data_IF_466225785900
#
_entry.id   IF_466225785900
#
_cell.length_a   1.000
_cell.length_b   1.000
_cell.length_c   1.000
_cell.angle_alpha   90.00
_cell.angle_beta   90.00
_cell.angle_gamma   90.00
#
_symmetry.space_group_name_H-M   'P 1'
#
loop_
_entity.id
_entity.type
_entity.pdbx_description
1 polymer ?
#
# COMPACT_ATOMS: atom_id res chain seq x y z
N UNK A 1 -21.32 6.98 -4.27
CA UNK A 1 -21.08 5.74 -5.23
C UNK A 1 -20.46 6.75 -6.09
N UNK A 2 -19.16 5.80 -6.17
CA UNK A 2 -18.65 6.62 -7.73
C UNK A 2 -19.31 7.03 -8.93
N UNK A 3 -19.90 5.82 -9.15
CA UNK A 3 -20.72 6.12 -10.68
C UNK A 3 -21.63 7.57 -10.61
N UNK A 4 -22.46 7.47 -9.82
CA UNK A 4 -23.20 8.44 -9.92
C UNK A 4 -22.71 9.97 -9.61
N UNK A 5 -21.23 10.29 -8.98
CA UNK A 5 -20.98 11.48 -9.22
C UNK A 5 -19.83 11.42 -10.53
N UNK A 6 -19.33 10.74 -10.98
CA UNK A 6 -18.66 10.96 -12.31
C UNK A 6 -19.76 11.40 -13.08
N UNK A 7 -21.23 10.27 -12.94
CA UNK A 7 -22.40 10.80 -14.36
C UNK A 7 -22.78 12.45 -13.84
N UNK A 8 -22.58 13.12 -12.37
CA UNK A 8 -23.08 14.13 -12.01
C UNK A 8 -22.06 15.15 -12.39
N UNK A 9 -20.70 15.38 -12.41
CA UNK A 9 -19.70 15.68 -13.17
C UNK A 9 -19.86 15.94 -14.68
N UNK A 10 -20.00 15.06 -15.12
CA UNK A 10 -20.33 15.10 -17.17
C UNK A 10 -21.59 16.04 -17.22
N UNK A 11 -22.64 15.84 -16.43
CA UNK A 11 -23.87 16.37 -16.03
C UNK A 11 -23.41 17.97 -16.14
N UNK A 12 -22.42 18.52 -14.81
CA UNK A 12 -22.00 19.50 -14.87
C UNK A 12 -21.45 20.45 -15.96
N UNK A 13 -20.40 19.87 -16.42
CA UNK A 13 -20.01 19.69 -17.33
C UNK A 13 -20.56 20.44 -18.94
N UNK A 14 -21.52 19.58 -18.89
CA UNK A 14 -22.41 19.52 -20.20
C UNK A 14 -22.95 21.20 -20.16
N UNK A 15 -23.09 21.27 -18.46
CA UNK A 15 -24.24 22.46 -18.07
C UNK A 15 -23.44 23.95 -18.46
N UNK A 16 -21.58 23.84 -18.96
CA UNK A 16 -21.00 24.31 -18.94
C UNK A 16 -20.50 25.34 -17.37
N UNK A 17 -20.61 24.37 -16.67
CA UNK A 17 -20.22 25.10 -14.95
C UNK A 17 -18.62 25.02 -15.00
N UNK A 18 -18.25 26.15 -14.58
CA UNK A 18 -16.89 26.79 -14.05
C UNK A 18 -16.08 24.95 -13.72
N UNK A 19 -14.99 24.54 -13.97
CA UNK A 19 -14.43 23.34 -13.60
C UNK A 19 -13.86 23.37 -12.03
N UNK A 20 -13.78 24.75 -11.76
CA UNK A 20 -13.24 24.55 -10.31
C UNK A 20 -14.44 24.57 -9.28
N UNK A 21 -15.53 24.76 -9.72
CA UNK A 21 -16.97 24.62 -9.06
C UNK A 21 -16.92 23.34 -9.21
N UNK A 22 -16.82 22.70 -10.16
CA UNK A 22 -17.37 21.00 -10.29
C UNK A 22 -16.53 20.47 -9.17
N UNK A 23 -15.11 20.69 -9.38
CA UNK A 23 -14.09 19.92 -8.53
C UNK A 23 -14.30 20.13 -6.72
N UNK A 24 -14.44 21.62 -6.80
CA UNK A 24 -14.92 21.82 -5.13
C UNK A 24 -16.01 21.19 -4.92
N UNK A 25 -17.02 21.32 -5.83
CA UNK A 25 -18.19 20.98 -5.64
C UNK A 25 -17.75 18.88 -4.91
N UNK A 26 -16.96 18.02 -5.85
CA UNK A 26 -16.93 17.03 -5.56
C UNK A 26 -15.54 16.65 -4.29
N UNK A 27 -15.47 17.47 -4.15
CA UNK A 27 -14.87 17.21 -2.53
C UNK A 27 -15.44 17.43 -1.44
N UNK A 28 -16.35 18.67 -1.73
CA UNK A 28 -17.30 18.28 -0.49
C UNK A 28 -18.68 17.55 -0.35
N UNK A 29 -18.81 16.96 -1.66
CA UNK A 29 -19.70 15.92 -1.74
C UNK A 29 -19.07 14.70 -0.71
N UNK A 30 -17.64 14.31 -1.26
CA UNK A 30 -17.28 13.36 -0.55
C UNK A 30 -16.81 13.65 0.92
N UNK A 31 -16.30 14.80 1.61
CA UNK A 31 -16.52 14.65 2.73
C UNK A 31 -17.45 14.85 3.76
N UNK A 32 -18.54 15.43 3.18
CA UNK A 32 -19.90 15.10 3.90
C UNK A 32 -20.24 14.02 4.18
N UNK A 33 -20.17 13.11 2.68
CA UNK A 33 -20.14 11.52 2.79
C UNK A 33 -19.36 10.78 4.20
N UNK A 34 -18.13 11.02 3.98
CA UNK A 34 -17.24 10.78 4.79
C UNK A 34 -17.91 10.59 6.62
N UNK A 35 -18.03 11.96 7.01
CA UNK A 35 -18.62 12.20 8.35
C UNK A 35 -19.73 11.95 8.31
N UNK A 36 -20.36 11.80 7.61
CA UNK A 36 -21.59 10.95 7.88
C UNK A 36 -21.45 9.07 8.89
N UNK A 37 -20.18 8.74 8.74
CA UNK A 37 -19.34 7.57 9.69
C UNK A 37 -19.58 8.07 11.23
N UNK A 38 -19.24 9.32 11.16
CA UNK A 38 -19.31 9.79 12.59
C UNK A 38 -20.53 10.49 13.22
N UNK A 39 -21.57 10.17 12.57
CA UNK A 39 -22.86 10.51 12.52
C UNK A 39 -23.50 10.43 14.19
N UNK A 40 -23.93 11.24 14.76
CA UNK A 40 -23.88 10.71 16.62
C UNK A 40 -23.10 10.70 17.43
N UNK A 41 -22.01 10.67 16.97
CA UNK A 41 -20.45 11.24 17.82
C UNK A 41 -20.58 12.40 18.08
N UNK A 42 -19.77 12.70 19.31
CA UNK A 42 -19.16 14.35 19.50
C UNK A 42 -17.45 14.32 18.60
N UNK A 43 -17.26 14.53 18.04
CA UNK A 43 -15.94 15.41 17.21
C UNK A 43 -15.30 16.19 18.41
N UNK A 44 -14.21 16.17 18.96
CA UNK A 44 -13.67 17.12 19.27
C UNK A 44 -12.18 17.55 19.09
N UNK A 45 -11.79 19.44 19.00
CA UNK A 45 -10.64 19.14 18.56
C UNK A 45 -9.29 19.05 19.47
N UNK A 46 -8.18 18.88 19.18
CA UNK A 46 -7.77 18.94 17.73
C UNK A 46 -8.39 17.94 16.91
N UNK A 47 -8.60 18.04 15.36
CA UNK A 47 -8.53 17.04 14.57
C UNK A 47 -7.57 16.91 13.70
N UNK A 48 -6.87 15.49 13.19
CA UNK A 48 -6.00 15.44 12.73
C UNK A 48 -6.43 14.28 11.53
N UNK A 49 -6.25 14.61 10.19
CA UNK A 49 -6.45 13.56 9.01
C UNK A 49 -4.95 13.09 8.48
N UNK A 50 -5.35 12.09 7.86
CA UNK A 50 -4.84 11.37 7.39
C UNK A 50 -4.61 10.17 6.54
N UNK A 51 -3.93 9.78 5.89
CA UNK A 51 -3.70 8.92 4.27
C UNK A 51 -3.65 9.88 3.17
N UNK A 52 -2.99 8.77 2.03
CA UNK A 52 -2.69 10.13 0.83
C UNK A 52 -3.73 11.29 0.03
N UNK A 53 -4.65 10.70 0.32
CA UNK A 53 -5.77 11.95 0.22
C UNK A 53 -5.58 13.22 1.22
N UNK A 54 -5.08 13.18 2.12
CA UNK A 54 -4.39 14.74 2.79
C UNK A 54 -3.53 15.45 2.44
N UNK A 55 -2.70 14.88 1.17
CA UNK A 55 -1.91 15.73 0.41
C UNK A 55 -3.21 16.88 -0.32
N UNK A 56 -4.34 16.31 -0.45
CA UNK A 56 -4.86 16.85 -1.73
C UNK A 56 -5.70 18.67 -0.83
N UNK A 57 -5.25 19.77 -0.58
CA UNK A 57 -5.91 20.52 0.02
C UNK A 57 -7.13 21.46 -0.09
N UNK A 58 -8.05 20.70 -1.28
CA UNK A 58 -9.27 20.77 -2.02
C UNK A 58 -9.92 20.08 -0.59
N UNK A 59 -9.52 18.79 -0.38
CA UNK A 59 -10.91 18.17 0.82
C UNK A 59 -10.16 18.53 1.76
N UNK A 60 -8.96 19.06 2.42
CA UNK A 60 -8.52 19.46 3.30
C UNK A 60 -9.46 20.93 4.11
N UNK A 61 -9.56 21.43 3.25
CA UNK A 61 -10.43 22.35 3.36
C UNK A 61 -11.72 22.36 3.06
N UNK A 62 -12.14 21.37 2.46
CA UNK A 62 -13.60 21.03 2.42
C UNK A 62 -13.97 20.22 3.92
N UNK A 63 -12.61 19.09 4.68
CA UNK A 63 -13.17 19.25 6.27
C UNK A 63 -13.52 20.46 6.92
N UNK A 64 -12.50 21.35 6.52
CA UNK A 64 -12.39 22.53 7.67
C UNK A 64 -13.33 23.31 7.15
N UNK A 65 -13.88 23.40 6.19
CA UNK A 65 -15.30 24.01 6.28
C UNK A 65 -16.91 23.34 6.70
N UNK A 66 -17.10 21.58 6.31
CA UNK A 66 -18.05 20.92 7.09
C UNK A 66 -17.42 20.77 8.61
N UNK A 67 -16.47 20.65 9.24
CA UNK A 67 -16.10 20.77 10.83
C UNK A 67 -16.28 21.50 11.62
N UNK A 68 -16.13 23.40 10.84
CA UNK A 68 -15.58 24.43 11.28
C UNK A 68 -14.59 24.59 12.21
N UNK A 69 -13.50 23.96 12.49
CA UNK A 69 -12.20 24.06 12.81
C UNK A 69 -11.11 23.84 12.02
N UNK A 70 -9.81 24.57 11.94
CA UNK A 70 -8.41 23.39 11.20
C UNK A 70 -8.20 22.46 11.19
N UNK A 71 -7.83 21.17 10.40
CA UNK A 71 -7.10 20.04 10.49
C UNK A 71 -6.06 20.10 10.03
N UNK A 72 -5.52 19.21 11.47
CA UNK A 72 -3.90 19.36 11.22
C UNK A 72 -3.52 18.11 10.09
N UNK A 73 -2.66 18.36 9.64
CA UNK A 73 -1.76 17.69 8.51
C UNK A 73 -0.55 17.16 9.16
N UNK A 74 -0.43 15.86 9.43
CA UNK A 74 1.07 15.43 9.41
C UNK A 74 1.64 15.65 8.65
N UNK A 75 3.69 15.40 8.46
CA UNK A 75 4.23 15.75 7.92
C UNK A 75 4.68 14.25 6.59
N UNK A 76 4.23 13.06 7.24
CA UNK A 76 4.26 12.30 6.04
C UNK A 76 2.73 11.80 6.37
N UNK A 77 1.13 12.23 5.54
CA UNK A 77 0.29 11.84 6.13
C UNK A 77 -0.07 10.15 5.55
N UNK A 78 0.52 9.41 4.25
CA UNK A 78 0.51 8.52 4.12
C UNK A 78 0.98 7.49 4.37
N UNK A 79 2.28 7.71 5.18
CA UNK A 79 2.85 6.32 6.27
C UNK A 79 2.32 6.12 7.41
N UNK A 80 1.25 7.11 8.13
CA UNK A 80 0.93 7.46 9.39
C UNK A 80 0.12 5.65 9.70
N UNK A 81 -0.32 5.33 9.32
CA UNK A 81 -0.33 3.35 9.05
C UNK A 81 1.14 2.92 9.52
N UNK A 82 1.90 2.69 8.70
CA UNK A 82 3.01 2.22 8.70
C UNK A 82 4.10 2.50 10.26
N UNK A 83 3.90 4.05 10.56
CA UNK A 83 4.14 4.22 11.84
C UNK A 83 3.59 4.09 12.83
N UNK A 84 2.12 3.47 12.90
CA UNK A 84 1.47 3.21 13.74
C UNK A 84 1.87 1.31 13.98
N UNK A 85 1.74 0.67 12.83
CA UNK A 85 2.43 -0.72 12.89
C UNK A 85 4.22 -0.70 13.26
N UNK A 86 4.79 0.26 13.27
CA UNK A 86 6.20 0.17 13.69
C UNK A 86 6.24 0.36 15.28
N UNK A 87 5.28 1.72 16.42
CA UNK A 87 5.04 1.43 17.48
C UNK A 87 4.59 0.44 18.24
N UNK A 88 3.35 -0.30 17.20
CA UNK A 88 2.95 -1.28 18.07
C UNK A 88 3.32 -2.30 17.74
N UNK A 89 4.02 -2.85 17.30
CA UNK A 89 5.76 -3.58 17.13
C UNK A 89 6.55 -3.40 18.40
N UNK A 90 7.56 -2.30 18.13
CA UNK A 90 8.24 -1.90 19.08
C UNK A 90 7.60 -2.04 21.05
N UNK A 91 6.22 -2.05 21.29
CA UNK A 91 5.63 -2.31 22.15
C UNK A 91 5.12 -3.77 22.25
N UNK A 92 5.10 -4.54 21.15
CA UNK A 92 5.23 -6.06 21.80
C UNK A 92 6.28 -6.42 21.73
N UNK A 93 7.28 -6.27 20.98
CA UNK A 93 8.72 -6.81 21.20
C UNK A 93 9.16 -6.71 22.44
N UNK A 94 8.93 -5.63 23.41
CA UNK A 94 9.21 -5.30 24.85
C UNK A 94 11.14 -5.54 24.93
N UNK A 95 10.96 -5.02 24.23
CA UNK A 95 12.69 -5.00 24.02
C UNK A 95 13.49 -5.99 23.15
N UNK A 96 12.59 -7.20 22.96
CA UNK A 96 13.74 -8.77 21.93
C UNK A 96 14.01 -7.94 20.69
N UNK A 97 14.97 -8.31 20.08
CA UNK A 97 15.95 -8.35 19.14
C UNK A 97 14.92 -8.98 18.08
N UNK A 98 14.58 -8.25 16.69
CA UNK A 98 14.46 -8.58 15.72
C UNK A 98 14.99 -9.07 14.82
N UNK A 99 15.36 -10.02 14.06
CA UNK A 99 16.05 -10.17 12.73
C UNK A 99 16.10 -9.46 11.54
N UNK A 100 15.33 -8.39 11.72
CA UNK A 100 14.90 -7.19 10.59
C UNK A 100 16.60 -6.92 10.71
N UNK A 101 16.77 -6.37 8.71
CA UNK A 101 17.89 -6.58 8.39
C UNK A 101 18.62 -4.95 8.12
N UNK A 102 17.39 -4.33 8.64
CA UNK A 102 17.53 -3.21 8.46
C UNK A 102 17.89 -2.56 6.74
N UNK A 103 18.55 -1.87 6.65
CA UNK A 103 18.88 -0.89 5.49
C UNK A 103 19.80 -1.76 4.66
N UNK A 104 20.47 -3.26 5.21
CA UNK A 104 20.91 -4.33 4.39
C UNK A 104 19.89 -4.38 3.04
N UNK A 105 18.56 -4.31 3.52
CA UNK A 105 16.59 -4.65 1.95
C UNK A 105 16.92 -3.37 1.22
N UNK A 106 17.83 -2.39 1.56
CA UNK A 106 17.57 -1.02 0.54
C UNK A 106 18.84 -1.38 -0.74
N UNK A 107 19.70 -1.79 -0.47
CA UNK A 107 20.94 -1.79 -1.08
C UNK A 107 21.32 -3.48 -1.31
N UNK A 108 20.27 -4.35 -1.57
CA UNK A 108 20.81 -5.64 -1.89
C UNK A 108 21.34 -6.04 -2.76
N UNK A 109 22.67 -6.65 -3.14
CA UNK A 109 22.69 -7.40 -4.26
C UNK A 109 21.86 -8.50 -4.62
N UNK A 110 20.63 -8.31 -4.91
CA UNK A 110 19.84 -9.15 -5.55
C UNK A 110 19.92 -9.74 -7.08
N UNK A 111 20.26 -10.92 -7.43
CA UNK A 111 20.77 -11.88 -8.59
C UNK A 111 19.29 -12.03 -9.17
N UNK A 112 18.67 -11.97 -10.42
CA UNK A 112 17.94 -13.01 -11.08
C UNK A 112 18.36 -13.67 -11.63
N UNK A 113 18.02 -15.13 -11.88
CA UNK A 113 18.19 -16.40 -12.60
C UNK A 113 17.23 -16.60 -12.84
N UNK A 114 17.23 -17.41 -15.08
CA UNK A 114 16.08 -18.00 -15.11
C UNK A 114 16.41 -19.44 -15.21
N UNK A 115 16.11 -20.52 -14.97
CA UNK A 115 16.40 -21.90 -15.36
C UNK A 115 14.95 -22.84 -15.32
N UNK A 116 15.60 -23.69 -16.82
CA UNK A 116 14.42 -24.75 -16.74
C UNK A 116 14.30 -25.59 -15.36
N UNK A 117 12.54 -25.85 -15.22
CA UNK A 117 12.56 -27.42 -14.68
C UNK A 117 12.99 -28.58 -14.72
N UNK A 118 13.85 -29.41 -13.82
CA UNK A 118 14.56 -30.28 -14.06
C UNK A 118 13.32 -31.39 -14.25
N UNK A 119 14.00 -32.20 -15.33
CA UNK A 119 13.40 -33.45 -15.49
C UNK A 119 12.76 -34.54 -15.04
N UNK A 120 11.81 -35.48 -14.83
CA UNK A 120 10.54 -35.21 -15.69
C UNK A 120 9.76 -33.72 -15.10
N UNK A 121 10.15 -32.54 -15.82
CA UNK A 121 8.67 -31.70 -15.37
C UNK A 121 7.61 -31.54 -17.07
N UNK A 122 6.01 -31.86 -16.93
CA UNK A 122 5.47 -32.06 -18.13
C UNK A 122 4.73 -31.00 -18.29
N UNK A 123 5.01 -29.53 -17.48
CA UNK A 123 5.08 -28.23 -17.73
C UNK A 123 6.13 -27.28 -18.31
N UNK A 124 7.19 -27.75 -19.14
CA UNK A 124 8.75 -27.31 -19.13
C UNK A 124 8.68 -25.74 -18.55
N UNK A 125 8.52 -25.96 -16.96
CA UNK A 125 8.47 -24.39 -16.51
C UNK A 125 9.82 -23.98 -16.50
N UNK A 126 9.31 -22.39 -16.84
CA UNK A 126 10.73 -21.66 -16.50
C UNK A 126 10.45 -20.87 -15.17
N UNK A 127 11.60 -21.25 -14.80
CA UNK A 127 11.30 -20.63 -13.37
C UNK A 127 12.36 -19.76 -13.00
N UNK A 128 12.07 -18.28 -12.80
CA UNK A 128 12.87 -17.24 -12.37
C UNK A 128 12.88 -17.31 -11.18
N UNK A 129 14.53 -17.21 -10.59
CA UNK A 129 15.14 -17.56 -8.79
C UNK A 129 15.26 -16.07 -8.55
N UNK A 130 14.70 -15.58 -7.70
CA UNK A 130 15.86 -14.24 -6.83
C UNK A 130 16.12 -14.93 -5.92
N UNK A 131 17.67 -14.50 -5.98
CA UNK A 131 18.59 -14.75 -4.66
C UNK A 131 19.62 -13.48 -4.63
N UNK A 132 19.58 -14.08 -3.28
CA UNK A 132 20.33 -13.21 -2.34
C UNK A 132 22.16 -13.74 -1.58
N UNK A 133 22.56 -13.10 -1.83
CA UNK A 133 24.21 -13.40 -1.40
C UNK A 133 24.68 -15.24 -1.44
N UNK A 134 24.00 -14.93 -2.89
CA UNK A 134 24.15 -16.78 -3.17
C UNK A 134 22.37 -17.47 -2.53
N UNK A 135 21.96 -17.47 -2.28
CA UNK A 135 20.22 -18.39 -1.54
C UNK A 135 19.68 -17.61 -2.39
N UNK A 136 18.57 -19.08 -3.16
CA UNK A 136 17.59 -18.66 -3.22
C UNK A 136 16.70 -17.78 -2.48
N UNK A 137 15.58 -17.02 -2.77
CA UNK A 137 15.36 -16.11 -1.45
C UNK A 137 13.39 -16.28 -2.52
N UNK A 138 13.12 -16.38 -3.21
CA UNK A 138 11.72 -16.91 -4.29
C UNK A 138 12.10 -17.59 -5.57
N UNK A 139 10.81 -18.17 -5.53
CA UNK A 139 10.73 -19.11 -7.51
C UNK A 139 9.85 -18.47 -7.50
N UNK A 140 9.68 -18.14 -8.88
CA UNK A 140 8.43 -17.74 -9.43
C UNK A 140 8.53 -18.44 -11.00
N UNK A 141 6.96 -18.91 -11.72
CA UNK A 141 6.86 -19.40 -12.72
C UNK A 141 6.93 -21.08 -12.84
N UNK A 142 6.84 -21.77 -11.63
CA UNK A 142 5.98 -22.70 -11.11
C UNK A 142 4.68 -23.28 -11.45
N UNK A 143 4.59 -23.62 -12.60
CA UNK A 143 3.07 -24.65 -13.22
C UNK A 143 2.87 -25.65 -12.68
N UNK A 144 4.03 -26.60 -11.93
CA UNK A 144 3.87 -28.02 -12.01
C UNK A 144 3.95 -28.24 -10.13
N UNK A 145 3.93 -27.18 -9.58
CA UNK A 145 3.94 -27.23 -8.06
C UNK A 145 4.60 -27.27 -7.65
N UNK A 146 5.64 -28.12 -8.21
CA UNK A 146 7.01 -28.34 -7.59
C UNK A 146 8.22 -27.57 -6.63
N UNK A 147 7.80 -26.07 -7.22
CA UNK A 147 8.65 -25.10 -5.95
C UNK A 147 8.00 -24.10 -5.37
N UNK A 148 6.36 -24.62 -5.23
CA UNK A 148 5.48 -24.08 -4.17
C UNK A 148 6.24 -24.08 -2.82
N UNK A 149 6.72 -24.99 -2.13
CA UNK A 149 7.29 -25.01 -0.69
C UNK A 149 7.72 -24.25 -0.43
N UNK A 150 8.27 -24.03 0.43
CA UNK A 150 9.55 -23.29 0.79
C UNK A 150 10.91 -23.91 1.17
N UNK A 151 10.47 -25.48 1.71
CA UNK A 151 11.21 -26.43 2.17
C UNK A 151 12.43 -26.32 0.60
N UNK A 152 11.47 -26.94 -0.28
CA UNK A 152 12.03 -27.03 -1.54
C UNK A 152 13.38 -25.85 -1.99
N UNK A 153 13.11 -24.26 -1.55
CA UNK A 153 13.87 -23.41 -1.71
C UNK A 153 15.37 -23.59 -0.97
N UNK A 154 15.45 -24.47 0.23
CA UNK A 154 16.05 -24.29 1.24
C UNK A 154 17.43 -25.69 0.63
N UNK A 155 16.71 -27.14 0.44
CA UNK A 155 17.53 -28.14 -0.47
C UNK A 155 17.95 -27.30 -1.97
N UNK A 156 17.36 -26.49 -2.64
CA UNK A 156 18.21 -26.25 -3.83
C UNK A 156 19.97 -25.67 -3.29
N UNK A 157 20.06 -25.39 -2.39
CA UNK A 157 21.08 -24.99 -2.02
C UNK A 157 22.08 -25.58 -1.72
N UNK A 158 22.15 -26.94 -2.20
CA UNK A 158 23.35 -27.88 -2.03
C UNK A 158 23.39 -28.68 -3.24
N UNK A 159 22.67 -28.82 -4.23
CA UNK A 159 22.68 -29.21 -5.36
C UNK A 159 23.98 -28.84 -6.70
N UNK A 160 24.42 -27.82 -6.92
CA UNK A 160 26.00 -27.63 -7.39
C UNK A 160 26.40 -26.56 -7.13
N UNK A 161 27.96 -26.95 -6.52
CA UNK A 161 28.94 -26.26 -6.72
C UNK A 161 29.86 -27.04 -7.53
N UNK A 162 30.05 -26.03 -8.97
CA UNK A 162 30.64 -26.12 -9.88
C UNK A 162 29.55 -26.71 -11.09
#
# INVERSE_FOLDING_TARGET
CGIFMQSEVVSQLNKGRPLSDILMGVCRAMVTNYLMLAKGKRLLEPVMFQGAVARNLAVVRAFEEALGCPVIIPEYPEFAGAVGIALLTEEQMNGRKTNFRGEAILAPEYRIEVKQCPDPCPNECELTLLLYQGKVLAVFGSKCGRWEDASVLESSLEAHPE
#
